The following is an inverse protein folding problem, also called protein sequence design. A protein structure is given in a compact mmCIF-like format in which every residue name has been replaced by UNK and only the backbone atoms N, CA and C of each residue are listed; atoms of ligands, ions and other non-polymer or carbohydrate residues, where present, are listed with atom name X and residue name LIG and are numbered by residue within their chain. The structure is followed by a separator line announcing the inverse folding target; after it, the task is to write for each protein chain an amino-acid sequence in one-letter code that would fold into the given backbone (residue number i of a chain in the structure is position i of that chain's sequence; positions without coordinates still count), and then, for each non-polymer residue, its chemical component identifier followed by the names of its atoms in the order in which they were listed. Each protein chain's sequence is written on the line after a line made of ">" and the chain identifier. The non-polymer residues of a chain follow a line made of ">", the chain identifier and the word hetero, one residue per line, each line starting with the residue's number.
data_IF_216785663136
#
_entry.id   IF_216785663136
#
_cell.length_a   1.000
_cell.length_b   1.000
_cell.length_c   1.000
_cell.angle_alpha   90.00
_cell.angle_beta   90.00
_cell.angle_gamma   90.00
#
_symmetry.space_group_name_H-M   'P 1'
#
loop_
_entity.id
_entity.type
_entity.pdbx_description
1 polymer ?
#
# COMPACT_ATOMS: atom_id res chain seq x y z
N UNK A 1 -14.20 -5.24 11.24
CA UNK A 1 -15.80 -5.08 10.40
C UNK A 1 -16.25 -4.20 10.65
N UNK A 2 -17.43 -3.36 10.15
CA UNK A 2 -17.68 -1.87 10.43
C UNK A 2 -18.94 -1.56 11.18
N UNK A 3 -19.17 -2.64 12.34
CA UNK A 3 -20.01 -2.83 12.91
C UNK A 3 -19.75 -2.63 14.25
N UNK A 4 -18.35 -1.88 14.63
CA UNK A 4 -18.36 -1.83 15.86
C UNK A 4 -18.03 -0.34 16.75
N UNK A 5 -18.59 0.12 17.23
CA UNK A 5 -18.49 1.42 18.42
C UNK A 5 -17.84 1.36 19.69
N UNK A 6 -17.10 2.44 20.04
CA UNK A 6 -16.18 2.80 18.87
C UNK A 6 -14.96 2.51 17.55
N UNK A 7 -14.92 2.94 16.57
CA UNK A 7 -14.47 1.98 15.80
C UNK A 7 -13.07 1.83 16.46
N UNK A 8 -13.16 1.01 15.89
CA UNK A 8 -11.22 0.56 16.37
C UNK A 8 -10.60 -0.55 14.99
N UNK A 9 -9.18 0.06 14.84
CA UNK A 9 -8.15 -0.63 13.90
C UNK A 9 -7.76 -2.35 14.42
N UNK A 10 -8.83 -2.87 14.38
CA UNK A 10 -8.39 -4.47 14.78
C UNK A 10 -9.35 -5.18 13.23
N UNK A 11 -8.30 -5.98 12.88
CA UNK A 11 -8.01 -7.26 11.73
C UNK A 11 -8.14 -8.29 12.22
N UNK A 12 -9.15 -9.43 11.83
CA UNK A 12 -9.40 -10.52 12.26
C UNK A 12 -9.59 -11.56 10.64
N UNK A 13 -8.98 -12.87 11.10
CA UNK A 13 -8.86 -13.83 10.00
C UNK A 13 -10.56 -14.20 9.73
N UNK A 14 -11.31 -13.98 8.69
CA UNK A 14 -12.46 -14.55 8.61
C UNK A 14 -12.58 -16.22 8.12
N UNK A 15 -11.85 -16.50 7.34
CA UNK A 15 -11.79 -17.69 7.00
C UNK A 15 -9.81 -18.49 6.89
N UNK A 16 -9.78 -19.30 6.50
CA UNK A 16 -8.61 -20.26 6.73
C UNK A 16 -7.93 -20.36 5.54
N UNK A 17 -6.64 -20.02 5.02
CA UNK A 17 -6.01 -20.19 3.84
C UNK A 17 -5.88 -21.11 3.47
N UNK A 18 -6.31 -22.97 3.75
CA UNK A 18 -6.99 -23.82 3.19
C UNK A 18 -8.30 -23.87 2.56
N UNK A 19 -9.21 -22.66 3.12
CA UNK A 19 -10.58 -22.62 2.72
C UNK A 19 -10.27 -21.83 1.13
N UNK A 20 -9.26 -20.77 1.21
CA UNK A 20 -8.84 -20.16 -0.16
C UNK A 20 -8.29 -20.73 -1.29
N UNK A 21 -7.48 -21.98 -0.31
CA UNK A 21 -7.28 -22.44 -1.88
C UNK A 21 -7.83 -23.96 -1.99
N UNK A 22 -9.12 -23.91 -1.05
CA UNK A 22 -10.11 -24.97 -1.78
C UNK A 22 -10.71 -24.58 -2.66
N UNK A 23 -11.22 -23.15 -2.20
CA UNK A 23 -11.88 -22.24 -3.46
C UNK A 23 -11.13 -22.42 -4.94
N UNK A 24 -9.77 -22.94 -4.55
CA UNK A 24 -8.78 -22.30 -5.98
C UNK A 24 -8.79 -20.67 -6.45
N UNK A 25 -8.50 -19.82 -5.21
CA UNK A 25 -7.72 -18.77 -5.24
C UNK A 25 -6.43 -19.14 -5.54
N UNK A 26 -5.44 -18.01 -6.37
CA UNK A 26 -4.48 -18.00 -6.64
C UNK A 26 -3.24 -17.41 -5.37
N UNK A 27 -3.99 -16.84 -4.94
CA UNK A 27 -2.84 -15.93 -3.75
C UNK A 27 -4.21 -15.55 -2.26
N UNK A 28 -3.70 -15.12 -1.43
CA UNK A 28 -4.41 -14.43 0.15
C UNK A 28 -3.95 -13.15 0.23
N UNK A 29 -4.81 -12.19 1.00
CA UNK A 29 -4.34 -11.16 1.13
C UNK A 29 -4.91 -10.92 2.29
N UNK A 30 -3.94 -9.50 3.37
CA UNK A 30 -4.16 -9.29 4.76
C UNK A 30 -4.07 -8.26 4.20
N UNK A 31 -4.27 -7.31 5.87
CA UNK A 31 -4.26 -6.08 6.15
C UNK A 31 -3.94 -6.03 7.75
N UNK A 32 -2.36 -5.08 7.60
CA UNK A 32 -2.12 -4.96 9.03
C UNK A 32 -2.22 -3.14 9.08
N UNK A 33 -2.76 -3.38 10.51
CA UNK A 33 -2.73 -1.35 10.86
C UNK A 33 -1.99 -1.23 11.40
N UNK A 34 -0.78 -0.80 10.91
CA UNK A 34 0.59 -0.20 11.80
C UNK A 34 -0.05 0.74 12.45
N UNK A 35 0.94 0.75 13.93
CA UNK A 35 0.50 1.84 14.66
C UNK A 35 -0.94 1.75 15.45
N UNK A 36 -1.87 0.84 15.13
CA UNK A 36 -2.75 0.74 16.32
C UNK A 36 -2.54 -0.27 17.09
N UNK A 37 -3.40 -0.30 18.69
CA UNK A 37 -3.11 -1.28 19.72
C UNK A 37 -2.51 -3.06 19.36
N UNK A 38 -3.25 -3.17 18.55
CA UNK A 38 -3.27 -4.41 17.98
C UNK A 38 -2.69 -4.90 16.97
N UNK A 39 -1.89 -4.19 16.55
CA UNK A 39 -0.77 -4.36 15.20
C UNK A 39 0.13 -5.58 15.55
N UNK A 40 0.75 -5.77 16.70
CA UNK A 40 1.53 -6.61 16.74
C UNK A 40 0.63 -7.87 16.55
N UNK A 41 -0.38 -8.32 17.26
CA UNK A 41 -1.18 -9.22 16.95
C UNK A 41 -1.53 -9.67 15.54
N UNK A 42 -1.74 -8.65 14.70
CA UNK A 42 -1.99 -8.98 13.60
C UNK A 42 -0.62 -9.53 12.86
N UNK A 43 0.38 -8.75 13.17
CA UNK A 43 1.77 -9.03 12.29
C UNK A 43 1.61 -10.50 12.37
N UNK A 44 1.64 -11.45 13.96
CA UNK A 44 2.08 -12.54 13.83
C UNK A 44 1.00 -13.56 13.35
N UNK A 45 -0.78 -12.96 13.07
CA UNK A 45 -1.66 -13.67 12.61
C UNK A 45 -1.19 -13.82 10.97
N UNK A 46 -0.70 -12.88 10.50
CA UNK A 46 -0.59 -12.82 9.02
C UNK A 46 1.17 -13.31 8.62
N UNK A 47 1.57 -13.51 9.34
CA UNK A 47 3.18 -13.81 9.31
C UNK A 47 3.14 -15.92 9.32
N UNK A 48 1.87 -16.09 10.39
CA UNK A 48 1.72 -17.57 10.07
C UNK A 48 0.74 -17.64 9.00
N UNK A 49 -0.37 -16.59 8.11
CA UNK A 49 -1.04 -17.23 7.39
C UNK A 49 -0.28 -17.06 6.21
N UNK A 50 0.63 -16.18 6.12
CA UNK A 50 1.40 -15.96 4.75
C UNK A 50 2.49 -17.38 4.48
N UNK A 51 3.26 -17.73 5.39
CA UNK A 51 4.27 -19.08 5.62
C UNK A 51 3.00 -20.40 5.51
N UNK A 52 1.93 -20.36 5.71
CA UNK A 52 0.85 -21.63 5.23
C UNK A 52 0.60 -21.38 3.66
N UNK A 53 0.52 -20.42 3.15
CA UNK A 53 0.05 -19.80 2.04
C UNK A 53 1.20 -20.38 0.81
N UNK A 54 2.55 -20.12 1.22
CA UNK A 54 3.67 -20.65 0.24
C UNK A 54 3.84 -21.87 0.47
N UNK A 55 3.49 -22.24 1.56
CA UNK A 55 3.46 -24.00 1.33
C UNK A 55 2.39 -24.46 0.57
N UNK A 56 1.62 -24.08 0.22
CA UNK A 56 0.42 -24.29 -0.47
C UNK A 56 0.65 -23.88 -2.08
N UNK A 57 1.69 -22.69 -2.41
CA UNK A 57 2.20 -22.31 -3.55
C UNK A 57 1.27 -21.36 -3.92
N UNK A 58 0.96 -20.39 -2.70
CA UNK A 58 0.07 -19.83 -3.10
C UNK A 58 0.93 -18.16 -2.94
N UNK A 59 -0.12 -16.81 -3.42
CA UNK A 59 0.94 -15.80 -3.63
C UNK A 59 0.62 -14.93 -2.25
N UNK A 60 1.23 -14.06 -1.87
CA UNK A 60 0.72 -13.12 -0.99
C UNK A 60 0.77 -11.98 -1.00
N UNK A 61 -0.33 -10.85 -0.50
CA UNK A 61 -1.10 -9.32 -0.99
C UNK A 61 -0.84 -8.98 0.45
N UNK A 62 -0.12 -8.28 1.15
CA UNK A 62 -0.28 -7.55 2.62
C UNK A 62 -0.45 -5.68 1.98
N UNK A 63 -1.76 -5.59 2.65
CA UNK A 63 -1.56 -3.89 2.65
C UNK A 63 -1.46 -3.29 4.33
N UNK A 64 -0.28 -2.75 3.69
CA UNK A 64 0.34 -2.04 4.97
C UNK A 64 -0.19 -0.67 5.71
N UNK A 65 -1.22 -0.55 6.18
CA UNK A 65 -2.23 0.91 6.20
C UNK A 65 -1.16 1.66 7.90
N UNK A 66 -0.77 2.46 7.51
CA UNK A 66 -1.22 3.63 8.93
C UNK A 66 -2.14 3.28 9.54
N UNK A 67 -2.05 3.25 11.17
CA UNK A 67 -3.61 3.73 11.56
C UNK A 67 -2.85 4.11 13.44
N UNK A 68 -3.41 5.19 13.41
CA UNK A 68 -2.86 5.71 14.72
C UNK A 68 -3.52 7.50 14.57
N UNK A 69 -4.07 8.13 15.60
CA UNK A 69 -4.00 9.12 15.95
C UNK A 69 -3.00 10.19 15.76
N UNK A 70 -1.94 9.57 16.65
CA UNK A 70 -0.70 10.02 16.67
C UNK A 70 0.45 10.29 15.06
N UNK A 71 -0.15 9.73 14.30
CA UNK A 71 -0.10 9.97 12.73
C UNK A 71 -0.42 11.39 12.59
N UNK A 72 -0.82 12.50 13.23
CA UNK A 72 -2.05 13.96 12.88
C UNK A 72 -1.09 14.53 14.03
N UNK A 73 0.18 15.70 13.20
CA UNK A 73 0.55 16.50 14.40
C UNK A 73 0.51 17.82 14.09
N UNK A 74 0.44 18.69 14.31
CA UNK A 74 0.01 19.96 14.16
C UNK A 74 -0.82 19.93 12.88
N UNK A 75 -2.24 19.71 12.71
CA UNK A 75 -3.10 19.73 11.53
C UNK A 75 -2.53 19.31 10.32
N UNK A 76 -1.03 18.53 10.10
CA UNK A 76 -1.11 17.74 9.02
C UNK A 76 -1.13 16.20 9.39
N UNK A 77 -1.72 15.60 8.22
CA UNK A 77 -1.79 14.07 8.07
C UNK A 77 -0.51 13.29 7.85
N UNK A 78 0.02 12.76 8.49
CA UNK A 78 1.26 11.69 8.22
C UNK A 78 1.18 10.39 7.59
N UNK A 79 0.08 9.85 7.76
CA UNK A 79 -0.70 8.42 7.19
C UNK A 79 0.21 8.11 6.04
N UNK A 80 0.31 8.96 4.99
CA UNK A 80 0.65 8.51 4.10
C UNK A 80 2.17 9.16 3.72
N UNK A 81 3.18 9.32 4.79
CA UNK A 81 4.63 9.84 4.80
C UNK A 81 5.24 8.79 4.13
N UNK A 82 6.07 8.89 3.16
CA UNK A 82 7.09 8.21 2.54
C UNK A 82 7.66 7.50 3.35
N UNK A 83 8.21 8.17 4.42
CA UNK A 83 9.15 7.06 5.32
C UNK A 83 8.56 6.63 6.69
N UNK A 84 7.18 6.98 6.66
CA UNK A 84 6.54 6.06 7.58
C UNK A 84 5.75 4.78 6.68
N UNK A 85 5.06 5.17 5.72
CA UNK A 85 4.76 3.91 5.07
C UNK A 85 5.93 3.13 4.35
N UNK A 86 7.46 3.36 4.15
CA UNK A 86 8.00 2.84 4.03
C UNK A 86 8.85 1.76 4.76
N UNK A 87 8.59 2.07 6.18
CA UNK A 87 8.87 1.06 7.42
C UNK A 87 7.81 0.34 7.43
N UNK A 88 6.70 0.78 7.01
CA UNK A 88 5.61 -0.09 6.80
C UNK A 88 5.62 -1.35 5.86
N UNK A 89 5.80 -0.61 4.88
CA UNK A 89 6.37 -1.81 3.45
C UNK A 89 7.18 -2.93 3.89
N UNK A 90 8.28 -2.42 4.86
CA UNK A 90 9.74 -2.90 4.69
C UNK A 90 8.98 -4.58 6.09
N UNK A 91 8.40 -4.37 7.12
CA UNK A 91 8.07 -4.80 7.95
C UNK A 91 6.93 -6.05 7.25
N UNK A 92 6.39 -5.54 5.79
CA UNK A 92 5.48 -6.39 5.47
C UNK A 92 6.25 -7.37 4.52
N UNK A 93 7.17 -7.06 3.83
CA UNK A 93 8.18 -7.51 2.89
C UNK A 93 8.84 -8.84 4.08
N UNK A 94 9.07 -8.76 5.39
CA UNK A 94 9.96 -9.41 6.13
C UNK A 94 9.03 -10.16 7.00
N UNK A 95 7.33 -10.37 6.43
CA UNK A 95 6.72 -11.24 6.75
C UNK A 95 6.11 -11.95 5.71
N UNK A 96 7.01 -12.37 4.65
CA UNK A 96 6.43 -12.87 3.62
C UNK A 96 5.55 -12.47 2.61
N UNK A 97 5.45 -11.26 2.50
CA UNK A 97 4.82 -10.56 1.36
C UNK A 97 5.14 -10.82 0.01
N UNK A 98 4.25 -11.27 -1.20
CA UNK A 98 5.04 -11.13 -2.72
C UNK A 98 4.65 -10.04 -2.75
N UNK A 99 3.45 -9.56 -2.67
CA UNK A 99 3.00 -7.70 -3.12
C UNK A 99 2.52 -7.09 -1.90
N UNK A 100 3.30 -6.16 -1.89
CA UNK A 100 3.10 -5.03 -0.73
C UNK A 100 1.89 -3.87 -1.29
N UNK A 101 0.84 -3.59 -0.56
CA UNK A 101 0.07 -2.57 -0.83
C UNK A 101 -0.10 -1.52 -0.24
N UNK A 102 0.57 -0.23 -0.88
CA UNK A 102 0.52 0.94 -0.08
C UNK A 102 -0.23 2.13 -0.67
N UNK A 103 -0.39 2.86 0.17
CA UNK A 103 -1.45 4.31 -0.50
C UNK A 103 0.11 5.15 -1.16
N UNK A 104 -0.19 5.42 -2.40
CA UNK A 104 0.68 6.58 -3.22
C UNK A 104 1.19 7.40 -2.03
N UNK A 105 2.20 8.01 -1.63
CA UNK A 105 2.91 9.11 -0.55
C UNK A 105 2.21 10.27 -0.94
N UNK A 106 2.19 11.10 0.17
CA UNK A 106 1.40 12.77 -0.37
C UNK A 106 2.38 13.56 0.45
N UNK A 107 3.51 13.43 1.21
CA UNK A 107 4.28 13.91 2.33
C UNK A 107 5.51 12.82 2.68
N UNK A 108 6.10 14.07 3.62
CA UNK A 108 6.97 13.23 4.13
C UNK A 108 7.43 13.80 5.61
N UNK A 109 8.69 12.88 5.78
CA UNK A 109 9.04 13.80 7.75
C UNK A 109 8.38 13.17 8.67
N UNK A 110 7.24 11.95 8.27
CA UNK A 110 6.31 11.65 9.71
C UNK A 110 7.44 11.25 10.74
N UNK A 111 8.46 11.03 10.46
CA UNK A 111 9.11 10.32 11.49
C UNK A 111 9.57 11.83 12.21
N UNK A 112 9.84 12.97 12.11
CA UNK A 112 10.63 14.02 12.38
C UNK A 112 9.49 14.84 13.26
N UNK A 113 8.10 14.22 12.78
CA UNK A 113 7.03 14.96 13.25
C UNK A 113 5.96 14.70 14.27
N UNK A 114 6.39 13.03 14.47
CA UNK A 114 5.48 12.29 15.55
C UNK A 114 6.37 12.10 16.66
N UNK A 115 7.52 12.29 16.35
CA UNK A 115 8.50 12.36 17.62
C UNK A 115 8.89 10.66 18.46
N UNK A 116 8.43 9.65 17.74
CA UNK A 116 8.84 8.42 17.88
C UNK A 116 9.88 7.36 16.43
N UNK A 117 9.91 6.68 16.85
CA UNK A 117 10.73 5.85 15.84
C UNK A 117 12.04 6.26 15.32
N UNK A 118 12.93 5.93 14.19
CA UNK A 118 13.85 6.32 13.75
C UNK A 118 14.08 6.47 12.38
N UNK A 119 15.30 7.49 12.10
CA UNK A 119 15.14 7.65 10.55
C UNK A 119 16.47 8.53 11.07
N UNK A 120 16.97 8.73 9.87
CA UNK A 120 18.56 9.50 9.37
C UNK A 120 18.27 10.58 8.51
N UNK A 121 18.88 11.54 8.62
CA UNK A 121 19.20 12.80 7.92
C UNK A 121 18.94 12.78 6.51
N UNK A 122 19.96 12.09 5.86
CA UNK A 122 20.31 11.28 4.60
C UNK A 122 18.61 10.86 4.03
N UNK A 123 17.96 10.12 4.35
CA UNK A 123 16.60 9.96 4.10
C UNK A 123 15.75 11.62 3.43
N UNK A 124 16.12 12.29 3.88
CA UNK A 124 15.63 13.70 3.22
C UNK A 124 16.42 14.61 2.80
N UNK A 125 17.66 14.32 3.11
CA UNK A 125 18.61 15.30 2.15
C UNK A 125 19.32 14.53 0.99
N UNK A 126 19.37 13.23 0.68
CA UNK A 126 19.70 12.50 -0.20
C UNK A 126 18.97 11.67 -0.77
N UNK A 127 18.34 10.63 -0.28
CA UNK A 127 17.69 9.63 -0.55
C UNK A 127 16.02 9.68 -0.85
N UNK A 128 15.44 11.24 -0.82
CA UNK A 128 14.15 11.31 -1.55
C UNK A 128 14.05 12.83 -1.61
N UNK A 129 13.06 13.42 -2.33
CA UNK A 129 12.64 14.89 -2.21
C UNK A 129 11.04 14.87 -1.88
N UNK A 130 10.49 16.38 -2.02
CA UNK A 130 9.01 16.42 -2.35
C UNK A 130 8.73 16.25 -3.32
N UNK A 131 9.26 15.50 -4.91
CA UNK A 131 9.06 14.85 -5.63
C UNK A 131 8.11 13.82 -5.97
N UNK A 132 6.68 13.87 -6.05
CA UNK A 132 5.67 12.36 -6.28
C UNK A 132 6.44 10.93 -6.47
N UNK A 133 7.50 10.92 -7.45
CA UNK A 133 8.14 10.13 -7.69
C UNK A 133 9.45 9.75 -6.92
N UNK A 134 9.84 10.57 -5.91
CA UNK A 134 10.95 10.52 -5.08
C UNK A 134 10.43 9.45 -4.06
N UNK A 135 9.37 10.56 -3.68
CA UNK A 135 8.24 9.72 -2.57
C UNK A 135 8.07 8.38 -2.80
N UNK A 136 7.47 8.04 -3.57
CA UNK A 136 6.85 6.86 -4.31
C UNK A 136 8.16 5.37 -4.33
N UNK A 137 9.28 6.03 -4.65
CA UNK A 137 11.09 5.16 -4.79
C UNK A 137 11.40 4.88 -3.51
N UNK A 138 11.16 5.71 -2.77
CA UNK A 138 11.27 5.61 -1.34
C UNK A 138 10.39 4.50 -0.51
N UNK A 139 9.57 4.86 -0.88
CA UNK A 139 8.22 3.30 -0.59
C UNK A 139 8.88 1.89 -1.41
N UNK A 140 9.24 2.29 -1.94
CA UNK A 140 9.85 0.75 -3.54
C UNK A 140 10.91 0.35 -2.87
N UNK A 141 12.02 0.91 -2.26
CA UNK A 141 13.11 1.26 -1.72
C UNK A 141 13.13 0.25 -0.65
N UNK A 142 11.97 0.63 0.18
CA UNK A 142 11.62 -0.53 1.55
C UNK A 142 11.50 -1.94 1.05
N UNK A 143 10.39 -2.15 -0.09
CA UNK A 143 10.36 -3.37 -0.35
C UNK A 143 11.34 -4.20 -1.22
N UNK A 144 12.71 -4.29 -1.02
CA UNK A 144 13.80 -4.44 -1.03
C UNK A 144 14.44 -4.21 -2.74
N UNK A 145 13.78 -2.59 -2.85
CA UNK A 145 14.95 -2.07 -4.18
C UNK A 145 13.11 -2.60 -5.46
N UNK A 146 12.28 -2.96 -4.84
CA UNK A 146 11.69 -3.49 -6.05
C UNK A 146 11.45 -5.01 -6.23
N UNK A 147 12.08 -5.78 -5.18
CA UNK A 147 12.43 -7.47 -5.60
C UNK A 147 10.80 -7.81 -5.17
N UNK A 148 9.89 -7.14 -4.14
CA UNK A 148 8.99 -7.49 -3.54
C UNK A 148 8.12 -6.18 -4.30
N UNK A 149 7.03 -6.82 -5.19
CA UNK A 149 6.24 -5.95 -5.95
C UNK A 149 5.57 -4.92 -4.95
N UNK A 150 5.21 -3.53 -5.48
CA UNK A 150 4.74 -2.53 -5.02
C UNK A 150 3.51 -2.01 -5.75
N UNK A 151 2.34 -2.27 -5.41
CA UNK A 151 1.16 -1.36 -5.79
C UNK A 151 0.62 -0.42 -5.20
N UNK A 152 0.11 0.29 -5.65
CA UNK A 152 -0.66 1.83 -5.33
C UNK A 152 -1.79 2.16 -5.61
N UNK A 153 -2.73 3.05 -4.47
CA UNK A 153 -3.68 3.26 -4.74
C UNK A 153 -4.03 4.40 -4.74
N UNK A 154 -4.83 5.34 -5.73
CA UNK A 154 -5.41 6.36 -5.32
C UNK A 154 -6.24 6.85 -4.58
N UNK A 155 -6.26 7.82 -3.88
CA UNK A 155 -7.01 8.28 -2.82
C UNK A 155 -8.51 7.52 -3.13
N UNK A 156 -9.43 8.06 -2.05
CA UNK A 156 -10.94 8.25 -1.93
C UNK A 156 -11.52 8.62 -3.82
N UNK A 157 -12.73 8.21 -4.16
CA UNK A 157 -13.10 8.73 -5.03
C UNK A 157 -13.30 10.58 -5.15
N UNK A 158 -13.16 11.00 -5.79
CA UNK A 158 -13.19 12.33 -6.44
C UNK A 158 -14.06 12.60 -7.10
N UNK A 159 -14.62 11.68 -7.90
CA UNK A 159 -15.81 11.85 -9.11
C UNK A 159 -15.05 12.16 -10.73
N UNK A 160 -15.86 13.41 -10.81
CA UNK A 160 -14.90 13.79 -12.21
C UNK A 160 -13.40 13.55 -12.25
N UNK A 161 -12.65 13.69 -11.78
CA UNK A 161 -11.14 13.42 -11.57
C UNK A 161 -10.57 12.22 -11.36
N UNK A 162 -11.54 11.63 -10.96
CA UNK A 162 -10.77 10.22 -10.89
C UNK A 162 -10.04 9.37 -11.97
N UNK A 163 -10.30 9.38 -13.02
CA UNK A 163 -9.29 9.37 -14.38
C UNK A 163 -8.17 9.87 -14.08
N UNK A 164 -8.02 11.31 -14.79
CA UNK A 164 -6.29 11.98 -14.11
C UNK A 164 -5.96 11.45 -13.47
N UNK A 165 -6.65 11.29 -11.71
CA UNK A 165 -6.04 10.83 -10.67
C UNK A 165 -5.35 9.82 -10.83
N UNK A 166 -6.07 8.38 -11.20
CA UNK A 166 -5.70 7.07 -11.36
C UNK A 166 -4.44 7.20 -12.49
N UNK A 167 -4.66 7.60 -13.66
CA UNK A 167 -3.83 7.92 -14.47
C UNK A 167 -2.31 8.52 -13.99
N UNK A 168 -2.50 9.54 -12.74
CA UNK A 168 -1.34 10.04 -12.08
C UNK A 168 -1.17 8.96 -11.65
N UNK A 169 -1.47 8.74 -10.68
CA UNK A 169 -0.85 7.28 -9.87
C UNK A 169 -0.14 6.23 -10.33
N UNK A 170 -0.23 6.01 -11.59
CA UNK A 170 -0.13 4.80 -12.36
C UNK A 170 1.08 5.54 -13.12
N UNK A 171 1.59 6.68 -13.46
CA UNK A 171 2.90 7.45 -14.32
C UNK A 171 3.53 7.44 -12.80
N UNK A 172 3.38 7.98 -11.66
CA UNK A 172 3.85 7.83 -10.74
C UNK A 172 4.65 6.62 -9.81
N UNK A 173 3.68 5.74 -9.44
CA UNK A 173 4.06 4.01 -9.43
C UNK A 173 5.27 3.43 -10.19
N UNK A 174 4.79 3.61 -11.71
CA UNK A 174 5.25 3.04 -12.55
C UNK A 174 7.20 3.82 -12.12
N UNK A 175 7.01 4.97 -12.65
CA UNK A 175 8.48 5.82 -12.88
C UNK A 175 8.84 5.27 -11.65
N UNK A 176 8.55 5.07 -10.67
CA UNK A 176 9.27 4.97 -9.02
C UNK A 176 9.80 3.56 -9.00
N UNK A 177 9.20 2.79 -10.03
CA UNK A 177 9.88 1.37 -9.76
C UNK A 177 8.66 0.25 -9.35
N UNK A 178 7.43 0.87 -9.18
CA UNK A 178 6.41 -0.23 -8.41
C UNK A 178 5.71 -1.02 -9.77
N UNK A 179 5.22 -1.83 -9.04
CA UNK A 179 4.53 -2.92 -10.21
C UNK A 179 3.22 -2.90 -10.26
N UNK A 180 2.07 -1.82 -10.11
CA UNK A 180 1.20 -1.63 -10.16
C UNK A 180 -0.10 -0.87 -9.75
N UNK A 181 -1.12 -0.63 -9.64
CA UNK A 181 -2.16 -0.07 -9.08
C UNK A 181 -3.32 -1.16 -8.64
N UNK A 182 -3.59 -0.83 -7.71
CA UNK A 182 -5.12 -1.87 -7.01
C UNK A 182 -6.40 -0.25 -7.10
N UNK A 183 -7.87 -0.93 -7.88
CA UNK A 183 -8.55 -0.24 -7.58
C UNK A 183 -9.86 -0.59 -7.46
N UNK A 184 -10.78 -0.02 -6.67
CA UNK A 184 -12.21 -0.51 -5.56
C UNK A 184 -12.87 0.17 -6.16
N UNK A 185 -13.22 1.12 -5.15
CA UNK A 185 -14.13 2.45 -5.50
C UNK A 185 -14.57 3.39 -6.32
N UNK A 186 -13.10 3.46 -6.62
CA UNK A 186 -12.64 4.36 -7.91
C UNK A 186 -13.24 3.92 -9.75
N UNK A 187 -13.33 2.37 -9.62
CA UNK A 187 -13.19 1.55 -10.83
C UNK A 187 -14.97 1.11 -10.52
N UNK A 188 -14.95 0.67 -9.69
CA UNK A 188 -16.67 0.05 -9.70
C UNK A 188 -18.04 0.86 -8.61
N UNK A 189 -17.94 1.80 -8.30
CA UNK A 189 -18.49 2.88 -8.14
C UNK A 189 -19.43 3.95 -8.94
N UNK A 190 -19.19 3.72 -10.07
CA UNK A 190 -19.63 4.33 -11.22
C UNK A 190 -20.52 3.55 -12.44
N UNK A 191 -20.94 4.26 -14.19
CA UNK A 191 -21.22 3.32 -14.63
C UNK A 191 -20.02 2.10 -15.23
N UNK A 192 -20.58 1.07 -16.06
CA UNK A 192 -19.48 -0.19 -16.16
C UNK A 192 -18.45 0.16 -17.30
N UNK A 193 -19.18 0.78 -18.17
CA UNK A 193 -18.26 1.57 -18.90
C UNK A 193 -17.40 2.66 -18.74
N UNK A 194 -17.77 3.00 -17.98
CA UNK A 194 -16.74 4.20 -17.18
C UNK A 194 -15.58 3.71 -16.14
N UNK A 195 -16.16 2.57 -15.69
CA UNK A 195 -14.99 2.01 -14.75
C UNK A 195 -14.17 1.15 -15.91
N UNK A 196 -14.81 0.23 -16.65
CA UNK A 196 -13.49 -0.25 -17.98
C UNK A 196 -12.98 0.86 -18.40
N UNK A 197 -13.24 2.22 -18.76
CA UNK A 197 -12.46 2.87 -19.45
C UNK A 197 -11.64 3.38 -18.25
N UNK A 198 -11.71 3.60 -17.01
CA UNK A 198 -9.99 3.87 -16.47
C UNK A 198 -9.57 2.51 -15.64
N UNK A 199 -10.06 1.35 -16.17
CA UNK A 199 -8.93 0.71 -16.00
C UNK A 199 -8.06 -0.07 -16.94
N UNK A 200 -8.69 0.39 -18.25
CA UNK A 200 -7.96 0.35 -19.29
C UNK A 200 -6.92 1.38 -19.41
N UNK A 201 -7.27 2.72 -18.92
CA UNK A 201 -6.16 3.75 -18.81
C UNK A 201 -5.15 3.51 -17.98
N UNK A 202 -5.20 2.90 -16.82
CA UNK A 202 -4.28 2.49 -15.83
C UNK A 202 -3.46 1.29 -16.99
N UNK A 203 -4.01 0.49 -17.46
CA UNK A 203 -3.29 -0.61 -18.04
C UNK A 203 -2.17 -0.05 -18.80
N UNK A 204 -3.06 0.85 -19.79
CA UNK A 204 -2.07 1.52 -21.15
C UNK A 204 -0.80 1.97 -20.23
N UNK A 205 -0.63 2.79 -19.38
CA UNK A 205 0.21 3.16 -18.45
C UNK A 205 1.31 2.24 -18.26
N UNK A 206 0.88 1.02 -18.03
CA UNK A 206 2.02 -0.02 -17.71
C UNK A 206 2.62 -0.56 -18.86
N UNK A 207 2.00 -0.60 -20.01
CA UNK A 207 1.87 -1.28 -21.20
C UNK A 207 2.48 0.00 -22.32
N UNK A 208 2.61 1.20 -21.64
CA UNK A 208 3.49 2.41 -22.80
C UNK A 208 4.84 2.13 -22.22
N UNK A 209 5.80 1.96 -23.41
CA UNK A 209 7.23 1.68 -23.27
C UNK A 209 8.01 3.24 -23.09
N UNK A 210 7.28 3.82 -23.02
CA UNK A 210 7.61 5.50 -22.88
C UNK A 210 7.78 6.06 -21.47
N UNK A 211 6.75 5.63 -21.32
CA UNK A 211 6.57 5.68 -19.52
C UNK A 211 7.91 4.64 -18.73
N UNK A 212 8.94 5.10 -18.79
CA UNK A 212 10.01 4.17 -18.19
C UNK A 212 10.58 4.91 -16.78
N UNK A 213 11.19 3.50 -15.87
CA UNK A 213 11.59 3.51 -14.54
C UNK A 213 12.73 5.43 -14.61
N UNK A 214 12.00 6.30 -13.78
CA UNK A 214 12.75 7.35 -13.66
C UNK A 214 14.19 7.56 -12.79
#
# INVERSE_FOLDING_TARGET
>A
ELLSHPESYDQVMFGSVEQAWDLGAAGVGATVYFGSDNARRQIGEVSEAFAAAHELGMFTVLWCYLRSPAFKVDGTDYHAAADLTGQANHMGVTIEADIIKQKLPTNNGGYRAVGFGKTHDLVYDQLTSDHPIDLCRYQVANCYMGRIGLINSGGASSGASDLAEAVATAVINKRAGGTGLISGRKAFQRPMASGVELLNAIQDVYLDASVTVA
#
